data_IF_663675995264
#
_entry.id   IF_663675995264
#
_cell.length_a   1.000
_cell.length_b   1.000
_cell.length_c   1.000
_cell.angle_alpha   90.00
_cell.angle_beta   90.00
_cell.angle_gamma   90.00
#
_symmetry.space_group_name_H-M   'P 1'
#
loop_
_entity.id
_entity.type
_entity.pdbx_description
1 polymer ?
#
# COMPACT_ATOMS: atom_id res chain seq x y z
N UNK A 1 -0.05 -6.18 11.92
CA UNK A 1 1.37 -6.10 12.06
C UNK A 1 1.07 -5.03 11.11
N UNK A 2 2.14 -3.58 10.86
CA UNK A 2 1.81 -3.12 9.84
C UNK A 2 3.35 -3.59 9.13
N UNK A 3 3.10 -3.52 7.88
CA UNK A 3 4.26 -4.11 6.95
C UNK A 3 4.76 -2.64 5.36
N UNK A 4 5.68 -1.62 5.64
CA UNK A 4 6.00 -0.49 4.86
C UNK A 4 6.74 -0.92 3.79
N UNK A 5 6.66 -1.19 2.33
CA UNK A 5 7.90 -1.59 1.55
C UNK A 5 7.84 -0.77 0.64
N UNK A 6 8.87 0.05 0.82
CA UNK A 6 9.34 1.06 -0.78
C UNK A 6 9.79 0.35 -2.11
N UNK A 7 9.01 0.15 -2.99
CA UNK A 7 9.42 -0.56 -3.87
C UNK A 7 9.94 0.33 -5.30
N UNK A 8 9.63 1.60 -5.38
CA UNK A 8 10.04 2.66 -5.91
C UNK A 8 11.45 3.46 -5.54
N UNK A 9 12.12 3.82 -6.87
CA UNK A 9 13.54 4.18 -6.43
C UNK A 9 13.64 5.35 -6.52
N UNK A 10 12.56 6.74 -6.85
CA UNK A 10 12.64 7.76 -6.84
C UNK A 10 12.73 8.42 -5.54
N UNK A 11 12.53 8.09 -4.86
CA UNK A 11 12.35 9.27 -3.41
C UNK A 11 12.60 7.89 -2.57
N UNK A 12 13.66 8.14 -1.39
CA UNK A 12 13.40 7.92 -0.07
C UNK A 12 12.35 7.87 0.87
N UNK A 13 11.82 6.76 1.04
CA UNK A 13 10.39 6.70 2.03
C UNK A 13 10.64 6.15 3.26
N UNK A 14 10.68 7.02 4.20
CA UNK A 14 10.99 6.53 5.91
C UNK A 14 9.92 5.74 6.67
N UNK A 15 10.45 4.02 6.08
CA UNK A 15 9.27 3.29 6.77
C UNK A 15 8.74 3.29 8.13
N UNK A 16 9.45 3.97 8.88
CA UNK A 16 9.35 4.14 10.55
C UNK A 16 8.30 5.44 10.40
N UNK A 17 8.13 6.52 9.84
CA UNK A 17 6.93 7.53 9.54
C UNK A 17 5.86 7.09 9.30
N UNK A 18 6.09 6.17 8.06
CA UNK A 18 5.12 5.64 7.35
C UNK A 18 4.22 4.87 8.27
N UNK A 19 4.74 3.68 9.06
CA UNK A 19 4.43 2.95 10.15
C UNK A 19 3.52 3.89 10.97
N UNK A 20 4.15 4.86 11.68
CA UNK A 20 3.49 5.43 12.81
C UNK A 20 2.40 6.18 11.90
N UNK A 21 2.35 6.79 11.18
CA UNK A 21 1.05 7.13 10.63
C UNK A 21 0.25 6.61 10.19
N UNK A 22 0.49 5.45 9.89
CA UNK A 22 -0.57 4.30 9.55
C UNK A 22 -1.30 3.57 10.45
N UNK A 23 -0.67 3.47 11.37
CA UNK A 23 -0.67 3.08 13.23
C UNK A 23 -2.01 3.93 13.78
N UNK A 24 -1.64 5.42 13.47
CA UNK A 24 -2.76 6.42 13.85
C UNK A 24 -4.10 6.34 12.99
N UNK A 25 -3.73 6.31 11.70
CA UNK A 25 -4.90 5.93 10.76
C UNK A 25 -5.62 4.84 11.31
N UNK A 26 -5.44 3.60 11.54
CA UNK A 26 -6.02 2.39 11.58
C UNK A 26 -6.34 2.76 12.78
N UNK A 27 -5.67 3.26 14.27
CA UNK A 27 -6.52 3.51 15.63
C UNK A 27 -7.74 4.39 15.41
N UNK A 28 -7.43 5.38 14.59
CA UNK A 28 -8.81 6.92 14.30
C UNK A 28 -9.77 6.16 13.79
N UNK A 29 -10.06 4.88 12.53
CA UNK A 29 -10.56 4.07 12.06
C UNK A 29 -11.27 3.26 12.80
N UNK A 30 -10.38 2.80 14.01
CA UNK A 30 -11.84 2.07 15.10
C UNK A 30 -10.76 0.21 14.79
N UNK A 31 -9.65 0.24 13.70
CA UNK A 31 -8.79 -0.96 13.42
C UNK A 31 -7.55 -1.10 13.89
N UNK A 32 -7.35 -0.71 15.14
CA UNK A 32 -6.20 -0.78 16.09
C UNK A 32 -5.44 -1.91 16.12
N UNK A 33 -6.44 -3.27 15.76
CA UNK A 33 -5.49 -4.32 16.45
C UNK A 33 -5.63 -5.24 14.47
N UNK A 34 -6.17 -4.78 13.68
CA UNK A 34 -5.76 -5.00 12.02
C UNK A 34 -3.93 -5.29 11.22
N UNK A 35 -3.76 -6.13 10.64
CA UNK A 35 -2.86 -5.97 9.85
C UNK A 35 -3.05 -5.08 8.35
N UNK A 36 -2.08 -4.40 8.23
CA UNK A 36 -1.83 -3.40 7.22
C UNK A 36 -1.06 -3.48 6.30
N UNK A 37 -0.72 -4.24 4.89
CA UNK A 37 0.60 -3.96 4.05
C UNK A 37 0.26 -2.19 2.89
N UNK A 38 1.62 -1.71 3.24
CA UNK A 38 1.45 -0.75 2.14
C UNK A 38 2.79 -0.82 1.57
N UNK A 39 3.07 -0.91 0.06
CA UNK A 39 4.17 -1.18 -1.15
C UNK A 39 3.60 0.63 -2.00
N UNK A 40 4.80 1.36 -1.68
CA UNK A 40 5.34 2.05 -2.61
C UNK A 40 5.61 1.53 -4.01
N UNK A 41 5.06 2.20 -4.98
CA UNK A 41 5.96 1.71 -6.52
C UNK A 41 5.75 2.31 -7.51
N UNK A 42 6.01 2.20 -8.91
CA UNK A 42 6.02 2.82 -9.96
C UNK A 42 5.07 2.55 -10.94
N UNK A 43 4.58 3.70 -12.12
CA UNK A 43 3.10 3.17 -13.07
C UNK A 43 3.78 1.87 -13.94
N UNK A 44 4.89 1.46 -13.87
CA UNK A 44 5.47 -0.09 -14.42
C UNK A 44 4.45 -0.69 -14.13
N UNK A 45 4.84 -1.13 -12.94
CA UNK A 45 4.54 -1.97 -11.36
C UNK A 45 2.96 -2.09 -11.59
N UNK A 46 2.49 -1.02 -11.09
CA UNK A 46 0.87 -0.70 -10.54
C UNK A 46 0.01 -1.15 -11.85
N UNK A 47 0.09 -0.66 -13.06
CA UNK A 47 0.16 -1.02 -14.47
C UNK A 47 -0.47 -2.27 -14.19
N UNK A 48 0.90 -2.96 -14.24
CA UNK A 48 0.92 -4.54 -13.88
C UNK A 48 -0.31 -5.13 -13.36
N UNK A 49 -0.29 -4.71 -11.94
CA UNK A 49 -1.30 -5.00 -10.58
C UNK A 49 -2.41 -4.32 -11.21
N UNK A 50 -3.33 -3.70 -11.74
CA UNK A 50 -4.28 -2.93 -11.86
C UNK A 50 -4.75 -3.57 -13.25
N UNK A 51 -3.92 -4.09 -14.28
CA UNK A 51 -4.50 -4.98 -15.15
C UNK A 51 -4.67 -6.22 -15.01
N UNK A 52 -3.83 -7.02 -13.79
CA UNK A 52 -3.70 -8.54 -13.47
C UNK A 52 -5.11 -8.43 -12.59
N UNK A 53 -5.33 -7.65 -11.51
CA UNK A 53 -6.30 -7.67 -10.57
C UNK A 53 -7.60 -7.25 -10.61
N UNK A 54 -7.64 -5.96 -11.68
CA UNK A 54 -8.55 -4.83 -11.89
C UNK A 54 -9.09 -5.12 -13.62
N UNK A 55 -8.15 -5.89 -14.63
CA UNK A 55 -8.55 -6.10 -15.71
C UNK A 55 -7.93 -4.26 -16.28
N UNK A 56 -7.60 -3.59 -16.01
CA UNK A 56 -7.51 -2.13 -15.82
C UNK A 56 -5.85 -2.08 -16.78
N UNK A 57 -5.74 -1.87 -18.18
CA UNK A 57 -4.27 -1.43 -18.52
C UNK A 57 -4.36 -0.16 -18.18
N UNK A 58 -4.10 0.47 -17.28
CA UNK A 58 -3.32 1.60 -17.25
C UNK A 58 -3.10 1.80 -15.48
N UNK A 59 -2.03 2.86 -15.10
CA UNK A 59 -1.74 3.35 -14.02
C UNK A 59 -2.84 3.88 -13.57
N UNK A 60 -2.60 3.59 -11.79
CA UNK A 60 -3.51 4.26 -11.08
C UNK A 60 -2.64 4.54 -9.71
N UNK A 61 -3.05 5.84 -9.03
CA UNK A 61 -2.54 5.90 -7.88
C UNK A 61 -2.42 5.22 -6.49
N UNK A 62 -3.68 4.61 -6.36
CA UNK A 62 -4.15 3.64 -5.47
C UNK A 62 -4.53 2.07 -5.65
N UNK A 63 -4.11 1.16 -5.44
CA UNK A 63 -4.30 -0.19 -5.30
C UNK A 63 -4.76 -1.00 -4.22
N UNK A 64 -5.95 -1.16 -4.01
CA UNK A 64 -6.14 -2.20 -2.70
C UNK A 64 -6.16 -3.62 -2.75
N UNK A 65 -5.85 -4.31 -2.13
CA UNK A 65 -6.46 -6.01 -2.05
C UNK A 65 -6.72 -6.48 -0.60
N UNK A 66 -8.41 -6.62 -0.77
CA UNK A 66 -8.42 -6.88 0.51
C UNK A 66 -7.95 -8.37 0.68
N UNK A 67 -7.76 -9.00 2.39
CA UNK A 67 -7.18 -10.25 2.59
C UNK A 67 -8.41 -10.75 3.30
N UNK A 68 -8.82 -11.86 2.07
CA UNK A 68 -10.03 -12.36 2.51
C UNK A 68 -9.48 -14.17 2.42
N UNK A 69 -9.45 -14.56 3.79
CA UNK A 69 -9.47 -16.34 3.62
C UNK A 69 -10.42 -16.65 2.77
#
# INVERSE_FOLDING_TARGET
MIRIVNGQRLVRISAREQRASVGRVLTLAGFKDWDLGLMFTGDRKIRQLNRTYRGKDKATDILSFPFHT
#
